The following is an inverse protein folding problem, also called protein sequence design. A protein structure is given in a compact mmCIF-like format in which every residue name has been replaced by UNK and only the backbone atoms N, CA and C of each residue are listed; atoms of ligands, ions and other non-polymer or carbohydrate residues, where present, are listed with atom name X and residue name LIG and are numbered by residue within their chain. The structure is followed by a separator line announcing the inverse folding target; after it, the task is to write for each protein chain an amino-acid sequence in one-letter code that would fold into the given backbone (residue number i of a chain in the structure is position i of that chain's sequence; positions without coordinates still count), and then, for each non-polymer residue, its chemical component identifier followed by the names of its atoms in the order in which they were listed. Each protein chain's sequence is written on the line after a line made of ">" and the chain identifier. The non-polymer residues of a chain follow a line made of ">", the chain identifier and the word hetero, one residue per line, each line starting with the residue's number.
data_IF_390777666963
#
_entry.id   IF_390777666963
#
_cell.length_a   1.000
_cell.length_b   1.000
_cell.length_c   1.000
_cell.angle_alpha   90.00
_cell.angle_beta   90.00
_cell.angle_gamma   90.00
#
_symmetry.space_group_name_H-M   'P 1'
#
loop_
_entity.id
_entity.type
_entity.pdbx_description
1 polymer ?
#
# COMPACT_ATOMS: atom_id res chain seq x y z
N UNK A 1 -5.14 4.19 -14.66
CA UNK A 1 -6.16 2.78 -14.03
C UNK A 1 -7.00 3.24 -13.04
N UNK A 2 -7.06 4.34 -11.92
CA UNK A 2 -7.89 4.29 -11.38
C UNK A 2 -9.32 4.81 -11.57
N UNK A 3 -9.55 5.78 -12.76
CA UNK A 3 -10.61 6.07 -13.16
C UNK A 3 -11.44 4.50 -13.77
N UNK A 4 -10.58 3.84 -14.22
CA UNK A 4 -11.45 2.45 -14.40
C UNK A 4 -12.01 1.30 -13.58
N UNK A 5 -11.72 1.14 -12.49
CA UNK A 5 -11.50 0.94 -11.01
C UNK A 5 -12.22 1.70 -9.52
N UNK A 6 -13.01 2.11 -9.81
CA UNK A 6 -13.98 3.16 -9.26
C UNK A 6 -14.19 2.15 -7.44
N UNK A 7 -14.84 0.52 -7.54
CA UNK A 7 -14.65 0.34 -5.76
C UNK A 7 -13.38 -0.52 -5.62
N UNK A 8 -12.32 -0.10 -6.23
CA UNK A 8 -10.50 -0.82 -6.09
C UNK A 8 -10.03 -0.09 -4.58
N UNK A 9 -9.82 -0.96 -3.75
CA UNK A 9 -9.00 0.26 -2.83
C UNK A 9 -7.75 0.84 -3.65
N UNK A 10 -7.05 1.95 -3.57
CA UNK A 10 -6.21 2.51 -4.25
C UNK A 10 -4.82 2.79 -3.07
N UNK A 11 -3.86 2.75 -2.95
CA UNK A 11 -2.87 2.79 -2.00
C UNK A 11 -1.84 3.27 -3.23
N UNK A 12 -1.23 4.67 -2.70
CA UNK A 12 -0.17 5.55 -3.99
C UNK A 12 0.95 6.12 -2.54
N UNK A 13 1.89 6.46 -3.23
CA UNK A 13 2.93 7.00 -2.00
C UNK A 13 4.03 6.95 -2.92
N UNK A 14 4.96 8.24 -2.49
CA UNK A 14 6.57 8.66 -3.46
C UNK A 14 7.00 7.54 -3.69
N UNK A 15 7.63 7.28 -4.42
CA UNK A 15 8.74 6.25 -5.09
C UNK A 15 9.56 6.00 -3.90
N UNK A 16 9.77 4.55 -3.15
CA UNK A 16 10.73 4.30 -2.56
C UNK A 16 12.76 4.48 -2.65
N UNK A 17 13.05 4.96 -3.84
CA UNK A 17 14.26 5.16 -4.06
C UNK A 17 14.58 6.36 -3.21
N UNK A 18 16.01 5.98 -3.11
CA UNK A 18 16.73 7.39 -1.75
C UNK A 18 16.49 8.39 -1.85
N UNK A 19 16.46 9.23 -3.53
CA UNK A 19 16.02 10.06 -3.88
C UNK A 19 14.55 11.21 -3.56
N UNK A 20 13.73 10.02 -2.90
CA UNK A 20 12.64 10.70 -2.63
C UNK A 20 12.14 9.76 -1.50
N UNK A 21 12.70 8.56 -1.28
CA UNK A 21 11.95 7.95 0.00
C UNK A 21 11.20 8.55 1.06
N UNK A 22 12.31 9.70 1.71
CA UNK A 22 12.35 10.90 2.85
C UNK A 22 10.79 11.76 2.59
N UNK A 23 10.75 12.35 1.24
CA UNK A 23 9.96 13.00 0.74
C UNK A 23 8.36 12.19 1.21
N UNK A 24 8.48 11.39 0.91
CA UNK A 24 7.24 10.46 1.39
C UNK A 24 6.28 9.17 1.41
N UNK A 25 7.65 8.13 0.97
CA UNK A 25 7.62 6.72 0.77
C UNK A 25 7.36 6.17 2.48
N UNK A 26 8.78 6.91 3.20
CA UNK A 26 8.57 6.79 4.62
C UNK A 26 7.44 7.64 6.00
N UNK A 27 6.38 6.71 6.16
CA UNK A 27 5.17 7.35 7.03
C UNK A 27 4.26 6.79 5.95
N UNK A 28 4.15 6.37 4.62
CA UNK A 28 2.87 6.37 4.35
C UNK A 28 2.08 5.13 4.52
N UNK A 29 3.21 3.67 4.71
CA UNK A 29 2.41 3.03 5.43
C UNK A 29 1.80 2.03 4.34
N UNK A 30 2.51 1.91 2.99
CA UNK A 30 2.25 1.07 2.05
C UNK A 30 1.34 -0.35 2.50
N UNK A 31 2.36 -0.93 2.89
CA UNK A 31 1.84 -2.30 3.56
C UNK A 31 1.08 -2.53 4.37
N UNK A 32 1.30 -1.88 5.58
CA UNK A 32 0.18 -2.28 6.50
C UNK A 32 -1.32 -1.50 6.01
N UNK A 33 -1.60 -0.40 5.00
CA UNK A 33 -2.47 -0.19 4.72
C UNK A 33 -3.16 -1.32 3.43
N UNK A 34 -2.41 -2.20 2.42
CA UNK A 34 -2.88 -3.06 2.05
C UNK A 34 -3.47 -3.78 2.60
N UNK A 35 -2.97 -4.21 3.56
CA UNK A 35 -3.34 -5.56 4.88
C UNK A 35 -4.68 -5.59 5.45
N UNK A 36 -4.48 -3.79 5.47
CA UNK A 36 -6.13 -3.20 6.28
C UNK A 36 -7.13 -3.63 5.29
N UNK A 37 -7.00 -3.00 3.59
CA UNK A 37 -7.97 -2.97 2.79
C UNK A 37 -8.32 -4.53 2.88
N UNK A 38 -7.13 -6.02 2.91
CA UNK A 38 -7.43 -6.81 3.07
C UNK A 38 -8.31 -7.79 3.97
N UNK A 39 -8.34 -7.13 5.02
CA UNK A 39 -8.84 -7.70 6.08
C UNK A 39 -10.41 -6.92 5.69
N UNK A 40 -10.51 -5.49 5.31
CA UNK A 40 -11.82 -4.79 5.59
C UNK A 40 -12.63 -5.97 4.37
N UNK A 41 -12.01 -6.50 3.00
CA UNK A 41 -12.83 -7.29 2.34
C UNK A 41 -12.55 -8.84 2.66
N UNK A 42 -12.69 -8.84 3.68
CA UNK A 42 -12.97 -10.61 4.65
C UNK A 42 -11.69 -11.26 3.58
N UNK A 43 -10.22 -10.74 2.78
CA UNK A 43 -9.27 -11.52 2.59
C UNK A 43 -8.19 -11.62 3.90
N UNK A 44 -7.19 -12.93 3.83
CA UNK A 44 -5.98 -12.84 5.02
C UNK A 44 -5.30 -11.68 4.57
N UNK A 45 -4.81 -11.25 5.65
CA UNK A 45 -3.69 -10.51 5.16
C UNK A 45 -2.45 -10.77 4.60
N UNK A 46 -1.10 -9.93 4.28
CA UNK A 46 -0.27 -10.47 3.82
C UNK A 46 1.02 -10.52 4.91
N UNK A 47 1.98 -11.49 4.89
CA UNK A 47 3.22 -11.84 5.68
C UNK A 47 3.92 -11.06 4.59
N UNK A 48 4.60 -10.09 4.83
CA UNK A 48 5.82 -9.29 4.37
C UNK A 48 6.92 -10.03 4.42
N UNK A 49 6.92 -10.06 5.68
CA UNK A 49 8.41 -11.20 6.24
C UNK A 49 8.81 -11.93 5.23
N UNK A 50 10.27 -12.17 4.72
CA UNK A 50 11.07 -13.27 3.74
C UNK A 50 11.99 -14.04 4.58
N UNK A 51 11.82 -13.84 6.08
CA UNK A 51 12.27 -14.53 7.02
C UNK A 51 12.06 -16.07 7.10
#
# INVERSE_FOLDING_TARGET
>A
LAPALPDVPIIASAHPSPMSADRGFFGSKPFSRANEFLYELGADPINWSLT
#
